data_IF_230359575940
#
_entry.id   IF_230359575940
#
_cell.length_a   1.000
_cell.length_b   1.000
_cell.length_c   1.000
_cell.angle_alpha   90.00
_cell.angle_beta   90.00
_cell.angle_gamma   90.00
#
_symmetry.space_group_name_H-M   'P 1'
#
loop_
_entity.id
_entity.type
_entity.pdbx_description
1 polymer ?
#
# COMPACT_ATOMS: atom_id res chain seq x y z
N UNK A 1 -15.82 19.41 20.71
CA UNK A 1 -15.60 19.28 20.46
C UNK A 1 -14.04 18.64 19.84
N UNK A 2 -13.06 17.64 20.07
CA UNK A 2 -11.82 17.95 19.89
C UNK A 2 -10.83 18.30 18.57
N UNK A 3 -10.50 19.32 18.65
CA UNK A 3 -10.13 19.78 17.35
C UNK A 3 -8.67 18.91 17.19
N UNK A 4 -8.61 18.15 16.67
CA UNK A 4 -7.94 17.26 16.04
C UNK A 4 -7.00 18.00 15.64
N UNK A 5 -5.81 18.47 16.23
CA UNK A 5 -4.44 19.39 15.52
C UNK A 5 -4.16 18.50 14.26
N UNK A 6 -4.57 18.81 13.49
CA UNK A 6 -3.64 18.08 12.22
C UNK A 6 -2.33 18.43 12.08
N UNK A 7 -1.19 17.15 12.94
CA UNK A 7 -0.04 17.50 12.67
C UNK A 7 0.70 18.09 11.65
N UNK A 8 1.21 19.75 11.08
CA UNK A 8 1.69 20.25 10.12
C UNK A 8 2.84 19.92 10.23
N UNK A 9 3.73 20.12 9.47
CA UNK A 9 5.11 20.24 8.87
C UNK A 9 5.76 21.02 9.99
N UNK A 10 6.94 20.48 10.73
CA UNK A 10 7.91 21.44 11.91
C UNK A 10 8.40 22.34 10.86
N UNK A 11 8.07 22.79 9.49
CA UNK A 11 8.65 24.14 8.89
C UNK A 11 7.94 25.09 9.01
N UNK A 12 8.65 26.59 9.27
CA UNK A 12 7.23 27.84 9.88
C UNK A 12 7.17 28.39 8.52
N UNK A 13 5.51 28.23 8.41
CA UNK A 13 4.82 28.88 7.62
C UNK A 13 4.31 27.69 6.57
N UNK A 14 4.49 25.85 7.17
CA UNK A 14 4.02 25.08 5.90
C UNK A 14 2.81 24.68 6.56
N UNK A 15 1.89 24.57 5.74
CA UNK A 15 0.55 24.15 6.36
C UNK A 15 0.34 22.88 5.61
N UNK A 16 1.37 21.98 5.20
CA UNK A 16 1.45 21.00 4.57
C UNK A 16 1.61 19.42 5.98
N UNK A 17 0.75 18.57 5.70
CA UNK A 17 1.06 17.21 6.40
C UNK A 17 2.07 16.54 6.27
N UNK A 18 2.69 16.71 7.59
CA UNK A 18 4.33 15.72 7.68
C UNK A 18 4.07 14.36 7.18
N UNK A 19 5.26 13.68 6.42
CA UNK A 19 4.73 12.26 5.98
C UNK A 19 6.12 11.78 5.79
N UNK A 20 7.28 12.58 6.11
CA UNK A 20 8.84 12.24 6.18
C UNK A 20 9.17 12.86 7.79
N UNK A 21 10.28 11.65 8.11
CA UNK A 21 10.72 11.40 9.49
C UNK A 21 11.86 10.48 9.36
N UNK A 22 12.71 10.58 10.88
CA UNK A 22 13.89 9.34 10.91
C UNK A 22 13.73 8.49 9.85
N UNK A 23 14.89 7.22 9.92
CA UNK A 23 14.77 6.05 9.46
C UNK A 23 14.11 5.41 10.78
N UNK A 24 13.60 4.64 10.79
CA UNK A 24 13.17 3.97 12.13
C UNK A 24 11.93 4.69 13.24
N UNK A 25 11.84 6.03 12.62
CA UNK A 25 10.92 6.35 13.56
C UNK A 25 9.24 6.48 12.72
N UNK A 26 8.38 5.88 13.81
CA UNK A 26 6.93 5.85 13.23
C UNK A 26 6.33 7.43 13.24
N UNK A 27 7.11 8.49 13.43
CA UNK A 27 6.89 9.95 14.11
C UNK A 27 6.87 10.73 12.37
N UNK A 28 5.81 11.11 11.42
CA UNK A 28 6.36 11.97 10.44
C UNK A 28 6.60 13.54 11.01
N UNK A 29 7.77 13.94 10.94
CA UNK A 29 8.09 15.43 11.27
C UNK A 29 8.00 16.33 10.29
N UNK A 30 8.49 16.03 8.97
CA UNK A 30 8.50 17.35 7.91
C UNK A 30 7.36 16.45 6.57
N UNK A 31 7.45 17.33 6.09
CA UNK A 31 6.49 17.38 4.25
C UNK A 31 7.93 16.80 3.33
N UNK A 32 6.99 16.29 2.34
CA UNK A 32 7.92 15.55 0.95
C UNK A 32 8.92 17.11 0.33
N UNK A 33 8.72 18.43 0.58
CA UNK A 33 9.43 19.20 0.09
C UNK A 33 10.38 19.64 1.05
N UNK A 34 10.22 19.57 2.55
CA UNK A 34 11.10 20.13 3.27
C UNK A 34 11.52 18.64 4.24
N UNK A 35 11.95 17.28 3.32
CA UNK A 35 12.78 16.48 4.07
C UNK A 35 13.92 16.94 3.96
N UNK A 36 15.00 16.61 5.39
CA UNK A 36 16.16 16.44 5.41
C UNK A 36 16.61 15.39 4.39
N UNK A 37 18.29 15.47 4.40
CA UNK A 37 18.76 14.53 3.96
C UNK A 37 19.08 13.25 4.53
N UNK A 38 18.03 12.09 4.41
CA UNK A 38 18.35 10.72 5.54
C UNK A 38 16.79 10.06 5.81
N UNK A 39 15.97 11.34 5.74
CA UNK A 39 14.65 11.29 5.89
C UNK A 39 13.84 10.52 4.91
N UNK A 40 13.02 9.62 5.56
CA UNK A 40 11.83 8.69 4.95
C UNK A 40 11.06 9.01 5.32
N UNK A 41 10.15 8.41 3.87
CA UNK A 41 8.57 8.66 4.09
C UNK A 41 8.14 7.57 5.11
N UNK A 42 8.04 8.38 6.67
CA UNK A 42 7.24 7.06 7.87
C UNK A 42 5.98 7.40 7.65
N UNK A 43 5.27 7.94 6.69
CA UNK A 43 3.55 7.96 6.71
C UNK A 43 3.04 6.94 6.06
N UNK A 44 4.24 6.32 5.16
CA UNK A 44 3.47 4.93 4.55
C UNK A 44 4.27 4.11 5.06
N UNK A 45 3.71 2.76 4.84
CA UNK A 45 4.32 1.37 5.00
C UNK A 45 5.42 1.05 4.29
N UNK A 46 6.32 0.75 4.87
CA UNK A 46 7.61 0.33 4.03
C UNK A 46 7.37 -1.46 4.62
N UNK A 47 8.44 -2.25 3.34
CA UNK A 47 9.14 -3.62 3.81
C UNK A 47 9.75 -3.50 4.93
N UNK A 48 9.38 -4.62 5.51
CA UNK A 48 10.35 -4.83 6.96
C UNK A 48 11.30 -4.88 7.16
N UNK A 49 11.92 -5.11 5.94
CA UNK A 49 13.33 -5.86 5.76
C UNK A 49 14.20 -4.48 5.70
N UNK A 50 15.74 -4.44 6.66
CA UNK A 50 16.71 -3.25 6.29
C UNK A 50 16.81 -2.76 5.54
N UNK A 51 16.77 -1.12 5.28
CA UNK A 51 17.14 -0.83 3.91
C UNK A 51 16.84 -0.99 2.65
N UNK A 52 15.42 -1.24 2.98
CA UNK A 52 14.21 -1.79 1.84
C UNK A 52 13.38 -0.73 1.95
N UNK A 53 13.05 0.58 1.02
CA UNK A 53 12.02 1.54 0.95
C UNK A 53 10.61 1.44 -0.12
N UNK A 54 10.87 0.02 0.16
CA UNK A 54 9.61 -0.10 -1.40
C UNK A 54 8.31 -0.66 -0.90
N UNK A 55 7.23 -0.10 -1.27
CA UNK A 55 5.66 -0.31 -0.48
C UNK A 55 5.77 -1.96 -0.47
N UNK A 56 5.31 -2.82 0.66
CA UNK A 56 4.90 -4.16 0.90
C UNK A 56 3.82 -4.39 0.36
N UNK A 57 4.11 -5.31 -0.49
CA UNK A 57 2.89 -6.27 -1.28
C UNK A 57 2.43 -7.68 -0.53
N UNK A 58 3.29 -8.01 -0.17
CA UNK A 58 3.52 -9.63 0.46
C UNK A 58 3.51 -9.73 1.64
N UNK A 59 2.72 -10.89 1.98
CA UNK A 59 2.60 -10.71 3.90
C UNK A 59 2.19 -12.54 4.06
N UNK A 60 1.76 -13.25 5.35
CA UNK A 60 1.74 -13.88 5.38
C UNK A 60 -0.07 -14.93 5.23
N UNK A 61 -0.05 -15.98 4.73
CA UNK A 61 -1.28 -16.06 3.83
C UNK A 61 -2.81 -16.24 4.70
N UNK A 62 -3.55 -15.48 4.45
CA UNK A 62 -4.67 -15.04 5.04
C UNK A 62 -4.28 -13.35 5.75
N UNK A 63 -3.13 -13.38 5.93
CA UNK A 63 -2.98 -11.71 6.87
C UNK A 63 -3.80 -10.73 6.13
N UNK A 64 -4.36 -9.76 6.39
CA UNK A 64 -4.74 -8.38 5.98
C UNK A 64 -3.68 -7.59 5.26
N UNK A 65 -2.28 -7.81 6.51
CA UNK A 65 -0.73 -6.59 6.33
C UNK A 65 0.02 -7.29 5.31
N UNK A 66 0.73 -6.27 4.43
CA UNK A 66 1.70 -7.10 3.75
C UNK A 66 2.75 -5.86 4.37
N UNK A 67 3.85 -6.86 4.76
CA UNK A 67 4.99 -6.92 5.35
C UNK A 67 6.21 -6.56 4.59
N UNK A 68 6.32 -7.31 3.30
CA UNK A 68 7.58 -7.36 2.67
C UNK A 68 6.85 -6.70 1.36
N UNK A 69 8.19 -6.31 0.33
CA UNK A 69 7.76 -6.25 -1.02
C UNK A 69 8.27 -7.75 -1.66
N UNK A 70 7.77 -7.43 -2.92
CA UNK A 70 8.01 -8.74 -3.59
C UNK A 70 9.04 -9.49 -3.72
N UNK A 71 10.17 -8.86 -3.96
CA UNK A 71 11.73 -8.89 -3.88
C UNK A 71 12.20 -9.92 -2.31
N UNK A 72 11.65 -9.51 -1.75
CA UNK A 72 11.93 -9.95 0.08
C UNK A 72 11.10 -10.32 0.47
N UNK A 73 10.06 -10.88 -0.11
CA UNK A 73 8.93 -11.93 0.19
C UNK A 73 9.73 -13.20 0.74
N UNK A 74 9.50 -13.85 1.97
CA UNK A 74 9.64 -14.95 2.32
C UNK A 74 8.99 -16.12 1.76
N UNK A 75 9.81 -17.39 1.90
CA UNK A 75 9.10 -18.38 1.07
C UNK A 75 7.61 -18.81 2.18
N UNK A 76 6.64 -18.94 1.12
CA UNK A 76 5.16 -19.19 1.75
C UNK A 76 4.28 -17.96 2.41
N UNK A 77 5.16 -16.58 1.81
CA UNK A 77 4.27 -15.56 1.83
C UNK A 77 3.68 -14.93 0.16
N UNK A 78 2.21 -14.27 0.33
CA UNK A 78 1.60 -14.01 -0.49
C UNK A 78 1.11 -12.74 -1.00
N UNK A 79 0.87 -12.69 -2.00
CA UNK A 79 -0.27 -11.01 -2.24
C UNK A 79 -0.69 -10.89 -1.60
N UNK A 80 -1.36 -9.82 -0.48
CA UNK A 80 -2.14 -9.41 0.54
C UNK A 80 -2.91 -8.01 0.09
N UNK A 81 -2.12 -7.49 -0.48
CA UNK A 81 -2.84 -6.00 -1.31
C UNK A 81 -3.51 -5.78 -2.79
N UNK A 82 -3.37 -6.89 -3.03
CA UNK A 82 -4.01 -7.33 -4.56
C UNK A 82 -5.15 -7.83 -4.03
N UNK A 83 -6.46 -8.04 -4.89
CA UNK A 83 -7.49 -8.02 -4.89
C UNK A 83 -7.49 -9.61 -5.50
N UNK A 84 -7.98 -10.60 -5.03
CA UNK A 84 -8.02 -12.58 -5.05
C UNK A 84 -9.26 -12.04 -5.88
N UNK A 85 -9.30 -13.21 -7.10
CA UNK A 85 -10.94 -13.56 -7.34
C UNK A 85 -11.85 -13.63 -6.77
N UNK A 86 -13.00 -13.29 -6.80
CA UNK A 86 -14.05 -13.53 -5.92
C UNK A 86 -14.74 -14.81 -5.65
N UNK A 87 -14.26 -16.26 -6.62
CA UNK A 87 -14.35 -17.50 -7.17
C UNK A 87 -14.38 -17.98 -5.73
N UNK A 88 -15.11 -18.37 -5.34
CA UNK A 88 -14.73 -19.63 -3.98
C UNK A 88 -13.54 -20.36 -4.52
N UNK A 89 -12.63 -20.80 -3.61
CA UNK A 89 -10.78 -21.74 -3.86
C UNK A 89 -10.51 -21.41 -5.29
N UNK A 90 -10.90 -20.01 -5.73
CA UNK A 90 -9.26 -19.25 -6.77
C UNK A 90 -8.47 -18.24 -5.99
N UNK A 91 -7.53 -18.74 -6.14
CA UNK A 91 -6.24 -17.96 -5.74
C UNK A 91 -5.94 -16.77 -6.96
N UNK A 92 -6.46 -17.14 -7.69
CA UNK A 92 -5.98 -15.99 -8.81
C UNK A 92 -6.40 -14.74 -8.49
N UNK A 93 -5.01 -13.57 -9.28
CA UNK A 93 -5.50 -12.40 -8.85
C UNK A 93 -6.98 -11.69 -9.48
N UNK A 94 -7.64 -11.06 -9.34
CA UNK A 94 -8.71 -10.48 -10.16
C UNK A 94 -8.56 -9.67 -11.02
N UNK A 95 -8.45 -9.55 -12.21
CA UNK A 95 -8.43 -8.61 -13.16
C UNK A 95 -9.22 -8.22 -14.20
N UNK A 96 -10.68 -8.22 -13.86
CA UNK A 96 -11.91 -8.28 -15.01
C UNK A 96 -12.80 -8.02 -13.79
N UNK A 97 -13.36 -6.94 -14.37
CA UNK A 97 -14.60 -5.89 -13.47
C UNK A 97 -15.55 -5.39 -14.62
N UNK A 98 -16.73 -4.54 -13.99
CA UNK A 98 -17.70 -3.78 -14.92
C UNK A 98 -16.89 -2.72 -15.82
N UNK A 99 -17.22 -3.23 -16.85
CA UNK A 99 -16.92 -2.10 -17.75
C UNK A 99 -17.27 -0.69 -17.31
N UNK A 100 -16.31 0.09 -17.39
CA UNK A 100 -16.40 1.89 -16.88
C UNK A 100 -15.82 1.70 -15.36
N UNK A 101 -15.74 0.56 -14.72
CA UNK A 101 -15.33 0.35 -13.20
C UNK A 101 -13.96 0.60 -13.08
N UNK A 102 -12.66 0.99 -11.96
CA UNK A 102 -11.99 1.18 -11.48
C UNK A 102 -11.75 -0.51 -10.71
N UNK A 103 -12.76 -1.01 -10.12
CA UNK A 103 -13.02 -2.01 -9.43
C UNK A 103 -13.00 -3.59 -9.92
N UNK A 104 -11.64 -4.20 -9.32
CA UNK A 104 -11.64 -6.15 -9.98
C UNK A 104 -11.98 -6.91 -9.14
N UNK A 105 -12.87 -7.54 -9.64
CA UNK A 105 -13.95 -8.06 -9.08
C UNK A 105 -13.64 -10.02 -9.20
N UNK A 106 -13.02 -10.49 -10.56
CA UNK A 106 -12.85 -11.77 -11.01
C UNK A 106 -11.16 -12.02 -11.29
N UNK A 107 -11.04 -12.85 -12.03
CA UNK A 107 -9.65 -13.09 -12.48
C UNK A 107 -10.29 -13.41 -13.96
N UNK A 108 -9.42 -13.76 -15.21
CA UNK A 108 -10.00 -13.83 -16.57
C UNK A 108 -10.60 -15.27 -16.98
N UNK A 109 -10.71 -16.29 -15.93
CA UNK A 109 -11.41 -17.83 -16.41
C UNK A 109 -12.56 -17.49 -15.58
N UNK A 110 -13.18 -16.45 -14.32
CA UNK A 110 -14.12 -16.21 -13.67
C UNK A 110 -14.68 -15.05 -14.17
N UNK A 111 -14.65 -14.05 -15.22
CA UNK A 111 -15.17 -13.32 -16.26
C UNK A 111 -16.61 -13.10 -16.25
N UNK A 112 -17.72 -12.51 -15.45
CA UNK A 112 -18.75 -12.74 -15.73
C UNK A 112 -19.18 -11.89 -17.15
N UNK A 113 -20.74 -12.36 -17.90
CA UNK A 113 -20.48 -11.62 -19.21
C UNK A 113 -20.91 -10.45 -19.07
N UNK A 114 -19.79 -10.03 -20.00
CA UNK A 114 -20.08 -8.08 -19.95
C UNK A 114 -18.88 -7.27 -18.72
N UNK A 115 -18.38 -8.59 -18.59
CA UNK A 115 -17.20 -7.77 -17.41
C UNK A 115 -15.98 -7.89 -19.04
N UNK A 116 -14.67 -6.93 -18.71
CA UNK A 116 -13.53 -6.23 -18.81
C UNK A 116 -11.97 -6.47 -18.44
N UNK A 117 -11.32 -6.43 -18.71
CA UNK A 117 -10.12 -6.68 -18.34
C UNK A 117 -9.53 -4.81 -17.55
N UNK A 118 -9.98 -5.01 -16.61
CA UNK A 118 -9.27 -3.66 -16.01
C UNK A 118 -8.09 -3.99 -15.59
N UNK A 119 -7.12 -3.82 -16.14
CA UNK A 119 -5.71 -3.47 -15.72
C UNK A 119 -4.55 -2.57 -14.78
N UNK A 120 -5.00 -2.33 -14.02
CA UNK A 120 -4.92 -1.52 -12.88
C UNK A 120 -3.46 -0.50 -12.72
#
# INVERSE_FOLDING_TARGET
>A
MVDVVSKRCGHPGCTKRPSYGNDGSKKAELCAQHALQGMVSVARKRCDHPGCMKKPSYGKCGSKRAEFCVQLALQRMVDVVSKRCGHPGCMKLSSYGKAGSKKVEFCARHALQGMVSVAR
#
